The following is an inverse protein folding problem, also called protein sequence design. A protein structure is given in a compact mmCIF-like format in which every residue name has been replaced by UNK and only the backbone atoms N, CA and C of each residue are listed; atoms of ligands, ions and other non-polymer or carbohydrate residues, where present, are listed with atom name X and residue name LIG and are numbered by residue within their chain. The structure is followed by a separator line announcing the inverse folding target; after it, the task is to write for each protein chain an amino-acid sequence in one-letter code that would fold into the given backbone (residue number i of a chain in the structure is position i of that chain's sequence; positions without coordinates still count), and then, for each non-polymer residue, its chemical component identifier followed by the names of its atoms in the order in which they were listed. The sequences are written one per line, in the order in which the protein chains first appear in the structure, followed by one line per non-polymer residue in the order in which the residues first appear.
data_IF_996663895152
#
_entry.id   IF_996663895152
#
_cell.length_a   1.000
_cell.length_b   1.000
_cell.length_c   1.000
_cell.angle_alpha   90.00
_cell.angle_beta   90.00
_cell.angle_gamma   90.00
#
_symmetry.space_group_name_H-M   'P 1'
#
loop_
_entity.id
_entity.type
_entity.pdbx_description
1 polymer ?
#
# COMPACT_ATOMS: atom_id res chain seq x y z
N UNK A 1 -2.56 -6.47 -14.78
CA UNK A 1 -4.08 -6.75 -14.31
C UNK A 1 -4.33 -8.01 -14.64
N UNK A 2 -5.55 -8.37 -14.76
CA UNK A 2 -6.34 -9.44 -14.51
C UNK A 2 -7.68 -9.76 -14.34
N UNK A 3 -8.38 -10.77 -14.99
CA UNK A 3 -9.91 -10.70 -13.98
C UNK A 3 -9.89 -10.96 -12.30
N UNK A 4 -10.64 -11.41 -12.08
CA UNK A 4 -11.40 -11.96 -10.93
C UNK A 4 -10.78 -13.32 -10.99
N UNK A 5 -10.29 -14.06 -9.96
CA UNK A 5 -9.80 -15.41 -10.04
C UNK A 5 -8.73 -15.85 -10.70
N UNK A 6 -8.01 -14.98 -11.44
CA UNK A 6 -6.30 -15.19 -12.04
C UNK A 6 -5.49 -15.20 -11.47
N UNK A 7 -5.92 -15.17 -10.47
CA UNK A 7 -4.48 -15.44 -9.00
C UNK A 7 -3.79 -14.55 -8.95
N UNK A 8 -3.65 -12.87 -9.69
CA UNK A 8 -3.47 -12.29 -9.09
C UNK A 8 -3.09 -11.86 -7.31
N UNK A 9 -3.87 -12.18 -6.40
CA UNK A 9 -4.33 -11.99 -4.83
C UNK A 9 -3.52 -13.31 -4.63
N UNK A 10 -3.08 -14.45 -5.27
CA UNK A 10 -2.48 -14.93 -5.06
C UNK A 10 -0.87 -14.72 -4.97
N UNK A 11 -0.75 -14.25 -6.54
CA UNK A 11 0.47 -14.38 -6.44
C UNK A 11 1.49 -12.92 -5.51
N UNK A 12 0.05 -11.79 -5.47
CA UNK A 12 0.45 -10.67 -3.92
C UNK A 12 0.64 -11.68 -2.71
N UNK A 13 0.49 -12.57 -2.23
CA UNK A 13 0.13 -12.90 -1.04
C UNK A 13 1.87 -13.71 -1.08
N UNK A 14 2.21 -14.37 -1.90
CA UNK A 14 3.36 -15.14 -2.34
C UNK A 14 4.45 -13.81 -2.23
N UNK A 15 4.28 -12.80 -2.96
CA UNK A 15 5.49 -11.48 -2.98
C UNK A 15 5.44 -10.98 -1.33
N UNK A 16 4.26 -10.75 -0.41
CA UNK A 16 4.70 -10.15 1.03
C UNK A 16 5.02 -11.50 1.82
N UNK A 17 4.63 -13.04 1.40
CA UNK A 17 4.95 -14.18 2.48
C UNK A 17 3.99 -14.13 2.80
N UNK A 18 2.40 -13.93 2.44
CA UNK A 18 1.04 -14.03 3.54
C UNK A 18 0.75 -15.84 3.10
N UNK A 19 1.41 -16.20 1.36
CA UNK A 19 0.61 -17.25 1.17
C UNK A 19 1.86 -18.22 1.81
N UNK A 20 0.98 -19.70 1.94
CA UNK A 20 1.44 -20.75 2.62
C UNK A 20 2.78 -21.33 1.37
N UNK A 21 2.19 -21.72 0.34
CA UNK A 21 2.69 -21.60 -0.72
C UNK A 21 4.72 -20.69 -1.01
N UNK A 22 4.47 -19.81 -0.32
CA UNK A 22 5.62 -18.93 -0.41
C UNK A 22 7.08 -19.69 0.21
N UNK A 23 6.82 -20.54 0.92
CA UNK A 23 7.93 -21.69 1.61
C UNK A 23 8.04 -22.18 0.58
N UNK A 24 7.50 -22.87 -0.45
CA UNK A 24 8.11 -23.57 -0.95
C UNK A 24 8.76 -23.58 -2.46
N UNK A 25 7.70 -21.91 -2.80
CA UNK A 25 8.39 -21.87 -4.26
C UNK A 25 9.92 -20.49 -4.01
N UNK A 26 10.78 -20.81 -4.56
CA UNK A 26 11.63 -19.99 -5.00
C UNK A 26 11.73 -18.60 -5.84
N UNK A 27 10.99 -17.87 -4.85
CA UNK A 27 10.62 -16.55 -5.30
C UNK A 27 12.18 -15.39 -5.09
N UNK A 28 12.83 -14.44 -5.91
CA UNK A 28 13.45 -13.19 -5.54
C UNK A 28 12.51 -11.71 -5.72
N UNK A 29 12.50 -11.85 -3.90
CA UNK A 29 12.37 -10.48 -3.97
C UNK A 29 13.57 -9.37 -3.35
N UNK A 30 14.00 -8.18 -4.44
CA UNK A 30 14.62 -7.47 -4.11
C UNK A 30 16.15 -8.10 -4.53
N UNK A 31 16.07 -9.38 -5.09
CA UNK A 31 17.61 -9.72 -4.94
C UNK A 31 17.51 -10.87 -3.38
N UNK A 32 16.69 -10.70 -3.15
CA UNK A 32 16.79 -12.22 -2.19
C UNK A 32 15.49 -13.19 -2.35
N UNK A 33 16.54 -14.61 -2.16
CA UNK A 33 15.98 -15.55 -2.74
C UNK A 33 14.91 -16.29 -1.26
N UNK A 34 13.54 -16.37 -1.46
CA UNK A 34 13.02 -16.88 -0.99
C UNK A 34 13.01 -18.60 -0.62
N UNK A 35 13.00 -18.74 1.10
CA UNK A 35 13.27 -20.31 1.36
C UNK A 35 14.86 -20.52 1.61
N UNK A 36 15.59 -19.32 1.19
CA UNK A 36 17.47 -19.29 1.33
C UNK A 36 17.87 -18.73 2.84
N UNK A 37 16.93 -18.89 3.73
CA UNK A 37 17.22 -18.74 4.83
C UNK A 37 16.67 -17.05 5.46
N UNK A 38 16.59 -15.76 4.35
CA UNK A 38 15.48 -14.47 4.39
C UNK A 38 14.32 -14.68 5.72
N UNK A 39 14.24 -14.28 6.48
CA UNK A 39 12.87 -14.17 7.39
C UNK A 39 11.93 -13.30 6.64
N UNK A 40 10.68 -13.57 7.09
CA UNK A 40 9.58 -13.25 6.01
C UNK A 40 9.42 -11.57 6.64
N UNK A 41 9.71 -11.25 8.10
CA UNK A 41 9.68 -10.32 8.18
C UNK A 41 10.94 -9.45 7.56
N UNK A 42 12.14 -9.47 7.59
CA UNK A 42 13.14 -8.71 6.72
C UNK A 42 12.58 -8.68 5.40
N UNK A 43 11.92 -9.34 4.90
CA UNK A 43 11.58 -9.14 3.54
C UNK A 43 10.16 -7.95 3.36
N UNK A 44 9.44 -7.79 4.10
CA UNK A 44 8.76 -7.19 4.31
C UNK A 44 8.72 -5.42 4.80
N UNK A 45 9.81 -5.19 5.63
CA UNK A 45 10.52 -4.18 5.96
C UNK A 45 10.66 -3.31 4.74
N UNK A 46 10.70 -3.97 3.07
CA UNK A 46 11.12 -3.54 2.45
C UNK A 46 10.12 -3.29 0.82
N UNK A 47 8.52 -3.43 1.85
CA UNK A 47 7.30 -3.57 1.33
C UNK A 47 6.49 -2.62 2.00
N UNK A 48 5.97 -1.59 0.79
CA UNK A 48 4.70 -1.17 1.30
C UNK A 48 3.43 -1.80 0.85
N UNK A 49 1.86 -2.20 1.81
CA UNK A 49 1.13 -3.02 1.18
C UNK A 49 -0.48 -1.82 1.79
N UNK A 50 -1.31 -1.66 0.60
CA UNK A 50 -1.90 -1.32 1.01
C UNK A 50 -3.74 -1.99 -0.19
N UNK A 51 -4.24 -2.20 0.97
CA UNK A 51 -5.23 -3.44 0.26
C UNK A 51 -6.82 -2.38 0.96
N UNK A 52 -8.04 -3.05 0.52
CA UNK A 52 -9.23 -2.36 0.87
C UNK A 52 -9.53 -3.45 2.13
N UNK A 53 -9.14 -4.65 2.49
CA UNK A 53 -9.17 -5.74 3.83
C UNK A 53 -8.21 -5.26 4.50
N UNK A 54 -6.58 -4.46 4.40
CA UNK A 54 -6.24 -3.70 5.58
C UNK A 54 -7.31 -2.45 6.07
N UNK A 55 -7.61 -2.16 4.85
CA UNK A 55 -8.62 -0.80 5.71
C UNK A 55 -9.48 -0.96 6.13
N UNK A 56 -10.41 -2.18 6.38
CA UNK A 56 -11.39 -2.90 6.61
C UNK A 56 -10.93 -3.12 8.36
N UNK A 57 -9.84 -3.25 8.50
CA UNK A 57 -9.39 -3.95 9.29
C UNK A 57 -8.77 -3.09 10.22
N UNK A 58 -8.49 -1.76 9.96
CA UNK A 58 -7.83 -0.68 10.82
C UNK A 58 -9.00 0.36 10.82
N UNK A 59 -9.51 -0.06 12.62
CA UNK A 59 -10.41 0.22 12.61
C UNK A 59 -10.16 1.68 13.74
N UNK A 60 -8.87 1.72 14.31
CA UNK A 60 -8.34 2.77 15.17
C UNK A 60 -8.61 3.81 15.08
N UNK A 61 -8.85 4.46 16.19
CA UNK A 61 -9.55 6.24 16.61
C UNK A 61 -8.22 7.33 16.83
N UNK A 62 -7.09 6.50 16.75
CA UNK A 62 -6.16 7.59 16.60
C UNK A 62 -6.04 9.06 15.73
N UNK A 63 -5.58 9.56 16.04
CA UNK A 63 -4.80 11.23 14.84
C UNK A 63 -4.78 10.28 13.69
N UNK A 64 -5.01 10.90 12.37
CA UNK A 64 -3.83 10.74 11.12
C UNK A 64 -2.77 11.37 10.98
N UNK A 65 -2.00 11.76 11.70
CA UNK A 65 -0.56 12.25 11.75
C UNK A 65 -0.07 10.98 12.62
N UNK A 66 -0.69 10.37 14.02
CA UNK A 66 -0.17 9.23 13.98
C UNK A 66 -0.65 8.08 13.66
N UNK A 67 -1.31 7.65 12.82
CA UNK A 67 -1.36 7.00 11.61
C UNK A 67 -0.53 6.58 10.56
N UNK A 68 -0.18 7.63 10.44
CA UNK A 68 0.99 7.79 8.91
C UNK A 68 1.98 7.44 10.07
N UNK A 69 2.46 8.05 11.28
CA UNK A 69 3.56 7.47 12.04
C UNK A 69 3.68 6.04 12.21
N UNK A 70 2.83 5.58 12.64
CA UNK A 70 2.48 3.98 12.79
C UNK A 70 3.51 3.15 11.40
N UNK A 71 3.22 3.86 10.84
CA UNK A 71 4.02 3.16 9.02
C UNK A 71 5.39 3.29 9.47
N UNK A 72 6.49 3.82 9.94
CA UNK A 72 7.67 3.27 10.64
C UNK A 72 7.64 2.59 11.39
N UNK A 73 6.95 2.30 11.98
CA UNK A 73 6.97 1.35 13.12
C UNK A 73 6.00 -0.49 12.67
N UNK A 74 5.35 -0.41 11.74
CA UNK A 74 4.57 -1.62 10.75
C UNK A 74 3.35 -1.76 11.51
N UNK A 75 3.06 -1.22 13.10
CA UNK A 75 2.13 -1.59 13.63
C UNK A 75 0.72 -0.76 12.93
N UNK A 76 -0.60 -1.72 13.78
CA UNK A 76 -1.63 -0.74 13.92
C UNK A 76 -1.76 -0.15 14.97
N UNK A 77 -1.77 1.27 14.75
CA UNK A 77 -1.69 2.43 16.00
C UNK A 77 -0.60 2.44 15.81
N UNK A 78 -0.21 3.52 17.12
CA UNK A 78 0.69 3.82 17.64
C UNK A 78 1.02 4.14 19.17
N UNK A 79 1.82 2.95 19.33
CA UNK A 79 1.77 2.58 20.87
C UNK A 79 3.25 3.28 21.71
N UNK A 80 4.34 3.56 20.49
CA UNK A 80 5.16 4.14 20.92
C UNK A 80 5.70 5.79 20.97
N UNK A 81 6.15 6.79 21.95
CA UNK A 81 6.26 8.07 21.53
C UNK A 81 7.14 8.22 20.07
N UNK A 82 6.51 9.24 19.60
CA UNK A 82 7.16 9.79 18.22
C UNK A 82 8.23 10.66 18.41
N UNK A 83 9.27 10.41 17.41
CA UNK A 83 10.04 11.40 17.20
C UNK A 83 9.50 12.50 16.42
N UNK A 84 10.80 13.82 17.02
CA UNK A 84 9.97 14.88 16.30
C UNK A 84 10.15 14.66 14.56
N UNK A 85 11.49 14.07 14.34
CA UNK A 85 11.56 13.72 12.79
C UNK A 85 10.38 12.96 12.54
N UNK A 86 9.76 11.92 12.95
CA UNK A 86 8.98 11.36 12.35
C UNK A 86 7.83 12.33 12.50
N UNK A 87 7.36 13.14 13.21
CA UNK A 87 6.30 14.19 13.07
C UNK A 87 6.84 15.00 11.79
N UNK A 88 7.47 15.30 11.73
CA UNK A 88 7.78 16.29 10.73
C UNK A 88 7.81 16.14 9.52
N UNK A 89 8.16 14.57 8.82
CA UNK A 89 7.82 13.68 8.02
C UNK A 89 6.12 13.02 7.74
N UNK A 90 5.24 12.77 8.57
CA UNK A 90 3.72 12.95 8.80
C UNK A 90 3.35 14.23 8.41
N UNK A 91 3.75 15.28 8.71
CA UNK A 91 3.38 16.34 8.51
C UNK A 91 3.38 16.81 6.75
N UNK A 92 4.66 16.69 6.38
CA UNK A 92 4.68 16.82 5.18
C UNK A 92 3.97 15.84 4.01
N UNK A 93 3.32 14.73 4.68
CA UNK A 93 2.81 13.65 4.12
C UNK A 93 1.13 14.22 3.77
N UNK A 94 0.98 14.94 5.35
CA UNK A 94 -0.28 15.29 5.00
C UNK A 94 -0.53 16.80 4.05
N UNK A 95 0.54 17.61 4.38
CA UNK A 95 0.19 18.48 3.63
C UNK A 95 0.42 18.28 2.26
N UNK A 96 1.33 17.05 1.59
CA UNK A 96 0.47 16.64 0.13
C UNK A 96 -0.90 16.49 0.24
N UNK A 97 -1.41 15.36 0.95
CA UNK A 97 -2.79 15.11 0.64
C UNK A 97 -3.84 16.22 0.82
N UNK A 98 -3.55 17.61 1.06
CA UNK A 98 -4.23 18.54 1.52
C UNK A 98 -4.85 18.44 2.85
N UNK A 99 -4.68 17.68 3.75
CA UNK A 99 -4.90 17.05 5.20
C UNK A 99 -4.36 17.94 6.41
N UNK A 100 -3.41 19.04 6.12
CA UNK A 100 -2.54 19.67 7.38
C UNK A 100 -3.55 20.06 8.11
N UNK A 101 -4.60 20.21 8.36
CA UNK A 101 -5.48 21.44 8.81
C UNK A 101 -6.65 20.26 9.44
N UNK A 102 -6.29 18.98 9.40
CA UNK A 102 -7.19 17.50 10.47
C UNK A 102 -6.17 16.69 10.15
N UNK A 103 -4.96 17.45 10.75
CA UNK A 103 -3.91 16.15 11.21
C UNK A 103 -4.66 15.39 12.73
N UNK A 104 -4.64 15.96 13.51
CA UNK A 104 -5.46 15.39 14.92
C UNK A 104 -6.43 15.34 14.86
N UNK A 105 -7.75 15.23 13.69
CA UNK A 105 -8.77 14.34 13.30
C UNK A 105 -8.73 12.74 13.47
N UNK A 106 -9.49 11.99 14.12
CA UNK A 106 -9.98 10.59 14.69
C UNK A 106 -9.74 9.79 13.03
N UNK A 107 -8.97 8.93 12.85
CA UNK A 107 -8.88 8.37 11.55
C UNK A 107 -10.17 7.59 11.17
N UNK A 108 -10.74 7.17 12.04
CA UNK A 108 -12.25 6.49 11.75
C UNK A 108 -13.07 7.24 11.42
N UNK A 109 -13.46 8.25 11.42
CA UNK A 109 -14.13 9.80 11.33
C UNK A 109 -14.32 10.09 10.05
N UNK A 110 -12.94 9.25 9.24
CA UNK A 110 -12.60 9.85 8.08
C UNK A 110 -13.94 9.50 6.85
N UNK A 111 -13.92 10.27 6.07
CA UNK A 111 -14.25 9.24 4.59
C UNK A 111 -13.48 7.78 3.68
N UNK A 112 -14.19 6.82 3.15
CA UNK A 112 -13.38 6.01 3.04
C UNK A 112 -12.67 6.16 1.86
N UNK A 113 -12.64 7.45 1.02
CA UNK A 113 -11.67 7.64 -0.16
C UNK A 113 -10.12 8.48 1.39
N UNK A 114 -10.99 9.38 1.81
CA UNK A 114 -9.64 9.75 2.72
C UNK A 114 -8.81 8.91 3.24
N UNK A 115 -9.67 7.96 4.41
CA UNK A 115 -9.17 7.04 4.76
C UNK A 115 -7.64 5.83 3.76
N UNK A 116 -8.34 5.81 2.40
CA UNK A 116 -7.06 5.70 1.65
C UNK A 116 -6.26 5.79 1.44
N UNK A 117 -6.05 6.96 1.08
CA UNK A 117 -5.03 8.03 1.05
C UNK A 117 -3.82 8.33 1.67
N UNK A 118 -4.64 8.58 3.35
CA UNK A 118 -3.98 8.26 4.56
C UNK A 118 -3.09 7.01 4.86
N UNK A 119 -3.60 5.57 4.34
CA UNK A 119 -2.97 4.56 4.33
C UNK A 119 -2.10 4.15 3.41
N UNK A 120 -2.02 5.17 2.29
CA UNK A 120 -1.22 4.63 0.94
C UNK A 120 0.25 6.02 2.09
N UNK A 121 -0.02 7.12 2.10
CA UNK A 121 0.99 7.62 3.34
C UNK A 121 1.62 7.01 3.92
N UNK A 122 1.20 6.11 4.94
CA UNK A 122 1.52 5.60 6.09
C UNK A 122 2.68 4.33 5.61
N UNK A 123 1.58 3.98 4.38
CA UNK A 123 2.82 2.77 3.46
C UNK A 123 3.96 3.34 2.99
N UNK A 124 3.96 4.27 2.76
CA UNK A 124 4.87 5.35 2.06
C UNK A 124 6.30 6.37 3.00
N UNK A 125 5.70 6.38 4.08
CA UNK A 125 6.71 7.33 5.27
C UNK A 125 8.08 6.30 5.45
N UNK A 126 8.52 5.08 5.41
CA UNK A 126 9.33 4.20 5.78
C UNK A 126 10.03 4.47 3.89
N UNK A 127 10.02 4.64 3.38
CA UNK A 127 10.51 5.13 1.99
C UNK A 127 10.54 3.13 1.17
N UNK A 128 9.56 2.58 0.99
CA UNK A 128 9.79 1.15 0.79
C UNK A 128 10.49 1.28 -0.91
N UNK A 129 11.19 0.49 -1.24
CA UNK A 129 11.69 0.04 -2.77
C UNK A 129 10.39 -0.28 -3.42
N UNK A 130 9.48 -1.38 -2.97
CA UNK A 130 8.29 -1.50 -3.27
C UNK A 130 6.88 -1.11 -2.76
N UNK A 131 6.00 -0.85 -3.42
CA UNK A 131 4.91 -0.29 -2.99
C UNK A 131 3.27 -1.11 -3.58
N UNK A 132 2.62 -2.09 -2.65
CA UNK A 132 2.42 -2.55 -3.45
C UNK A 132 0.81 -2.11 -3.24
N UNK A 133 0.12 -1.93 -4.32
CA UNK A 133 -1.82 -1.39 -4.17
C UNK A 133 -2.74 -2.61 -4.77
N UNK A 134 -3.27 -3.17 -3.69
CA UNK A 134 -4.22 -3.83 -4.57
C UNK A 134 -6.07 -3.42 -4.53
N UNK A 135 -6.13 -3.52 -5.52
CA UNK A 135 -7.27 -2.76 -6.17
C UNK A 135 -7.33 -1.49 -5.00
N UNK A 136 -6.57 -0.64 -5.02
CA UNK A 136 -6.84 0.65 -4.39
C UNK A 136 -7.97 1.51 -4.50
N UNK A 137 -8.61 2.14 -5.98
CA UNK A 137 -9.63 2.22 -6.35
C UNK A 137 -11.04 1.44 -5.96
N UNK A 138 -10.89 0.81 -5.69
CA UNK A 138 -12.22 0.12 -5.23
C UNK A 138 -13.33 0.25 -4.20
N UNK A 139 -14.44 0.82 -4.07
CA UNK A 139 -15.36 1.44 -3.50
C UNK A 139 -15.29 2.93 -3.59
N UNK A 140 -14.61 3.84 -4.14
CA UNK A 140 -13.94 4.67 -4.35
C UNK A 140 -15.08 5.39 -5.20
N UNK A 141 -15.63 7.08 -5.06
CA UNK A 141 -16.47 7.29 -6.14
C UNK A 141 -15.66 8.16 -7.03
N UNK A 142 -15.75 8.63 -7.87
CA UNK A 142 -14.75 9.54 -9.48
C UNK A 142 -13.97 10.10 -8.53
N UNK A 143 -14.68 11.17 -7.75
CA UNK A 143 -13.26 12.01 -7.45
C UNK A 143 -12.25 11.74 -6.52
N UNK A 144 -12.84 10.33 -5.41
CA UNK A 144 -12.05 10.15 -5.18
C UNK A 144 -10.96 8.69 -5.29
N UNK A 145 -11.36 8.72 -6.56
CA UNK A 145 -10.86 7.60 -7.34
C UNK A 145 -9.31 8.43 -8.24
N UNK A 146 -9.65 9.56 -8.64
CA UNK A 146 -9.09 10.31 -9.08
C UNK A 146 -8.12 10.67 -8.15
N UNK A 147 -8.38 11.49 -7.05
CA UNK A 147 -7.46 11.43 -6.04
C UNK A 147 -6.18 10.77 -5.77
N UNK A 148 -6.88 9.40 -5.63
CA UNK A 148 -5.88 7.83 -5.73
C UNK A 148 -5.05 8.35 -6.74
N UNK A 149 -5.16 8.10 -7.46
CA UNK A 149 -4.67 7.93 -9.21
C UNK A 149 -3.94 8.71 -8.89
N UNK A 150 -4.39 9.94 -8.70
CA UNK A 150 -3.25 11.49 -8.78
C UNK A 150 -1.88 11.20 -7.89
N UNK A 151 -2.48 10.52 -6.18
CA UNK A 151 -1.39 10.28 -5.73
C UNK A 151 -0.35 9.42 -5.96
N UNK A 152 -0.91 8.39 -6.68
CA UNK A 152 -0.07 7.12 -6.79
C UNK A 152 0.72 7.57 -7.88
N UNK A 153 0.29 8.23 -9.10
CA UNK A 153 1.13 9.02 -10.29
C UNK A 153 2.42 9.46 -9.79
N UNK A 154 2.35 10.82 -8.47
CA UNK A 154 2.98 11.38 -8.08
C UNK A 154 4.11 10.25 -7.63
N UNK A 155 3.79 9.02 -6.47
CA UNK A 155 4.73 8.28 -5.99
C UNK A 155 5.40 7.90 -7.50
N UNK A 156 4.88 7.27 -8.46
CA UNK A 156 5.67 6.92 -9.25
C UNK A 156 6.71 7.51 -10.26
N UNK A 157 6.55 9.17 -10.16
CA UNK A 157 7.33 9.75 -10.70
C UNK A 157 8.23 10.76 -10.06
N UNK A 158 7.91 10.84 -8.75
CA UNK A 158 8.10 11.37 -7.94
C UNK A 158 9.47 11.02 -6.77
N UNK A 159 9.22 9.86 -6.55
CA UNK A 159 10.06 8.59 -5.90
C UNK A 159 11.08 7.72 -6.33
N UNK A 160 11.54 7.12 -5.86
CA UNK A 160 12.52 5.89 -6.56
C UNK A 160 11.94 4.04 -5.69
N UNK A 161 10.43 4.89 -5.35
CA UNK A 161 9.39 3.08 -5.41
C UNK A 161 9.16 2.66 -6.44
N UNK A 162 8.90 1.50 -6.57
CA UNK A 162 8.90 1.12 -7.52
C UNK A 162 6.94 0.61 -7.12
N UNK A 163 6.15 0.58 -7.90
CA UNK A 163 4.58 0.84 -7.37
C UNK A 163 4.41 -0.35 -8.07
N UNK A 164 3.35 -1.92 -7.67
CA UNK A 164 3.02 -3.03 -8.35
C UNK A 164 1.55 -2.80 -8.43
N UNK A 165 1.00 -2.30 -8.84
CA UNK A 165 -0.84 -1.71 -8.90
C UNK A 165 -1.55 -2.80 -9.36
N UNK A 166 -2.20 -3.02 -8.42
CA UNK A 166 -3.18 -4.74 -8.94
C UNK A 166 -4.49 -4.33 -9.64
N UNK A 167 -5.09 -4.48 -10.61
CA UNK A 167 -6.41 -3.64 -11.06
C UNK A 167 -7.17 -4.40 -11.53
N UNK A 168 -8.72 -4.51 -11.85
CA UNK A 168 -9.59 -5.02 -12.42
C UNK A 168 -10.48 -4.38 -13.38
N UNK A 169 -10.25 -2.98 -13.45
CA UNK A 169 -10.30 -2.02 -14.57
C UNK A 169 -9.14 -1.33 -15.29
N UNK A 170 -9.23 -1.65 -16.71
CA UNK A 170 -8.39 -1.08 -17.50
C UNK A 170 -8.16 0.69 -17.67
N UNK A 171 -9.16 1.56 -17.34
CA UNK A 171 -9.75 2.97 -16.54
C UNK A 171 -8.29 3.49 -16.14
N UNK A 172 -8.23 2.67 -14.94
CA UNK A 172 -7.16 2.68 -13.94
C UNK A 172 -5.58 2.98 -13.76
N UNK A 173 -5.23 3.19 -15.48
CA UNK A 173 -3.51 3.44 -15.94
C UNK A 173 -3.17 4.44 -15.12
N UNK A 174 -1.94 4.12 -14.86
CA UNK A 174 -1.16 5.26 -13.93
C UNK A 174 -0.03 5.46 -14.67
N UNK A 175 0.35 6.87 -14.97
CA UNK A 175 1.41 7.17 -15.55
C UNK A 175 3.14 6.89 -14.49
N UNK A 176 3.92 6.36 -15.02
CA UNK A 176 5.18 5.82 -14.20
C UNK A 176 4.96 4.23 -14.45
N UNK A 177 3.97 3.80 -14.65
CA UNK A 177 4.03 2.32 -15.02
C UNK A 177 4.40 1.74 -16.06
N UNK A 178 5.84 1.51 -16.39
CA UNK A 178 6.16 0.91 -17.40
C UNK A 178 6.19 -0.24 -17.83
N UNK A 179 5.73 -1.21 -16.74
CA UNK A 179 5.34 -2.83 -17.23
C UNK A 179 4.23 -3.15 -16.87
N UNK A 180 3.44 -3.88 -17.39
CA UNK A 180 2.03 -4.17 -17.23
C UNK A 180 2.19 -5.66 -17.45
N UNK A 181 2.13 -6.82 -16.04
CA UNK A 181 1.65 -7.89 -16.13
C UNK A 181 -0.15 -8.02 -15.82
N UNK A 182 -0.48 -9.27 -17.15
CA UNK A 182 -1.73 -9.57 -17.47
C UNK A 182 -2.04 -10.72 -16.89
N UNK A 183 -2.54 -11.27 -16.18
CA UNK A 183 -2.92 -12.45 -15.46
C UNK A 183 -4.06 -13.07 -15.80
N UNK A 184 -4.27 -14.17 -16.86
CA UNK A 184 -5.57 -14.49 -17.07
C UNK A 184 -5.66 -15.83 -16.51
N UNK A 185 -7.54 -15.93 -15.77
CA UNK A 185 -7.59 -17.39 -15.13
C UNK A 185 -7.94 -18.17 -16.39
N UNK A 186 -7.11 -19.52 -15.78
CA UNK A 186 -7.33 -20.75 -16.45
C UNK A 186 -8.50 -21.26 -16.23
N UNK A 187 -9.40 -20.67 -17.21
CA UNK A 187 -10.95 -21.24 -17.01
C UNK A 187 -10.73 -23.66 -17.08
N UNK A 188 -11.23 -23.91 -16.07
CA UNK A 188 -11.11 -25.70 -16.50
C UNK A 188 -11.53 -25.93 -17.41
N UNK A 189 -11.86 -26.66 -18.13
CA UNK A 189 -12.14 -27.13 -19.29
C UNK A 189 -13.42 -28.07 -18.63
#
# INVERSE_FOLDING_TARGET
SGPNGSGKTCLLQLITGDHPQCYVNDINVFGYQRGTGESIWEIKQFIGYVSTALQWEYTVSTSLRNVIISGFHDSIGLYTKSTDTEKAIANEWLALLGMSDRADEPFNRLSFGDQRLVLIARAMVKHPPLLILDEPCLGLDDMNRQLVLALVERICLGSETSVLYVNHREQDRVAGIDNHLTLTGNTPA
#
